data_IF_473248912576
#
_entry.id   IF_473248912576
#
_cell.length_a   1.000
_cell.length_b   1.000
_cell.length_c   1.000
_cell.angle_alpha   90.00
_cell.angle_beta   90.00
_cell.angle_gamma   90.00
#
_symmetry.space_group_name_H-M   'P 1'
#
loop_
_entity.id
_entity.type
_entity.pdbx_description
1 polymer ?
#
# COMPACT_ATOMS: atom_id res chain seq x y z
N UNK A 1 -4.51 14.07 -8.68
CA UNK A 1 -5.27 14.87 -9.39
C UNK A 1 -4.76 15.82 -10.34
N UNK A 2 -4.31 16.85 -10.29
CA UNK A 2 -3.50 17.83 -11.50
C UNK A 2 -3.19 16.84 -12.88
N UNK A 3 -1.94 15.91 -12.50
CA UNK A 3 -1.73 15.42 -13.87
C UNK A 3 -2.51 14.34 -14.72
N UNK A 4 -2.95 14.05 -13.91
CA UNK A 4 -4.15 13.29 -14.56
C UNK A 4 -5.23 13.76 -15.62
N UNK A 5 -5.93 14.96 -14.60
CA UNK A 5 -6.42 15.73 -15.61
C UNK A 5 -5.50 16.66 -16.89
N UNK A 6 -4.65 17.16 -16.46
CA UNK A 6 -3.97 17.39 -17.41
C UNK A 6 -2.93 16.77 -18.79
N UNK A 7 -3.16 15.05 -18.48
CA UNK A 7 -3.27 14.26 -19.28
C UNK A 7 -4.20 14.09 -19.94
N UNK A 8 -5.27 14.41 -19.64
CA UNK A 8 -7.17 14.08 -20.09
C UNK A 8 -6.80 14.94 -21.02
N UNK A 9 -6.68 16.20 -20.63
CA UNK A 9 -6.81 17.44 -21.89
C UNK A 9 -6.05 17.87 -22.74
N UNK A 10 -4.74 17.21 -22.95
CA UNK A 10 -3.98 16.84 -23.93
C UNK A 10 -3.87 15.47 -24.43
N UNK A 11 -4.80 14.58 -24.15
CA UNK A 11 -5.29 13.43 -25.31
C UNK A 11 -6.46 13.77 -25.97
N UNK A 12 -7.11 15.25 -25.46
CA UNK A 12 -8.34 15.15 -26.03
C UNK A 12 -7.96 16.02 -27.27
N UNK A 13 -7.07 17.01 -26.33
CA UNK A 13 -6.50 17.56 -27.84
C UNK A 13 -6.01 17.20 -29.31
N UNK A 14 -4.85 15.93 -29.11
CA UNK A 14 -4.41 14.93 -29.77
C UNK A 14 -5.48 14.19 -30.02
N UNK A 15 -6.59 13.53 -29.78
CA UNK A 15 -7.55 12.98 -30.77
C UNK A 15 -8.29 14.30 -31.83
N UNK A 16 -8.47 15.60 -31.52
CA UNK A 16 -9.37 16.92 -32.36
C UNK A 16 -8.12 16.40 -33.55
N UNK A 17 -7.00 16.61 -33.29
CA UNK A 17 -5.55 17.17 -34.20
C UNK A 17 -5.60 15.39 -35.11
N UNK A 18 -5.21 14.45 -34.11
CA UNK A 18 -5.10 13.43 -35.14
C UNK A 18 -5.78 12.21 -35.10
N UNK A 19 -5.91 11.67 -36.89
CA UNK A 19 -6.69 10.76 -37.07
C UNK A 19 -6.49 9.26 -36.16
N UNK A 20 -5.41 8.85 -35.75
CA UNK A 20 -5.32 7.74 -34.93
C UNK A 20 -4.61 8.01 -33.47
N UNK A 21 -5.52 8.53 -32.72
CA UNK A 21 -4.88 8.83 -31.17
C UNK A 21 -5.73 7.43 -29.98
N UNK A 22 -4.79 6.93 -29.25
CA UNK A 22 -5.44 6.31 -28.37
C UNK A 22 -5.83 6.85 -27.41
N UNK A 23 -6.95 6.72 -26.72
CA UNK A 23 -8.00 7.12 -25.87
C UNK A 23 -7.21 6.94 -25.04
N UNK A 24 -6.90 7.95 -23.73
CA UNK A 24 -6.45 7.99 -22.75
C UNK A 24 -7.04 7.26 -21.47
N UNK A 25 -6.59 6.55 -20.60
CA UNK A 25 -7.15 5.68 -19.49
C UNK A 25 -6.92 5.88 -18.66
N UNK A 26 -7.58 6.83 -17.53
CA UNK A 26 -7.67 7.44 -16.38
C UNK A 26 -7.09 6.30 -15.64
N UNK A 27 -6.24 4.94 -15.86
CA UNK A 27 -5.73 3.66 -14.73
C UNK A 27 -4.83 4.78 -13.71
N UNK A 28 -5.32 5.23 -12.43
CA UNK A 28 -5.04 6.05 -11.70
C UNK A 28 -3.71 5.00 -11.17
N UNK A 29 -2.09 5.44 -10.67
CA UNK A 29 -1.09 5.19 -10.76
C UNK A 29 -1.15 4.00 -9.46
N UNK A 30 -0.38 2.98 -9.58
CA UNK A 30 -0.20 1.96 -8.54
C UNK A 30 1.27 1.72 -8.33
N UNK A 31 1.93 1.22 -7.02
CA UNK A 31 3.29 0.82 -6.65
C UNK A 31 3.31 -0.17 -5.75
N UNK A 32 4.29 -0.79 -5.70
CA UNK A 32 4.46 -2.13 -4.98
C UNK A 32 5.62 -1.71 -3.97
N UNK A 33 5.26 -2.46 -2.46
CA UNK A 33 6.58 -2.26 -1.63
C UNK A 33 6.77 -3.44 -1.21
N UNK A 34 8.29 -3.69 -0.81
CA UNK A 34 8.50 -4.96 -0.19
C UNK A 34 9.00 -4.79 1.29
N UNK A 35 8.09 -5.80 1.51
CA UNK A 35 8.24 -6.39 2.76
C UNK A 35 9.02 -7.05 4.07
N UNK A 36 9.65 -6.73 5.16
CA UNK A 36 10.55 -7.83 5.57
C UNK A 36 12.17 -7.58 4.92
N UNK A 37 12.79 -6.68 3.97
CA UNK A 37 13.61 -6.60 3.91
C UNK A 37 14.54 -5.46 4.51
N UNK A 38 14.18 -4.28 5.41
CA UNK A 38 14.47 -3.69 6.14
C UNK A 38 13.52 -4.00 8.02
N UNK A 39 14.40 -3.49 8.78
CA UNK A 39 13.42 -3.29 10.06
C UNK A 39 12.37 -2.55 10.24
N UNK A 40 12.02 -2.28 9.24
CA UNK A 40 10.35 -1.44 9.38
C UNK A 40 9.44 -2.01 10.25
N UNK A 41 8.22 -1.32 10.62
CA UNK A 41 7.52 -1.93 11.61
C UNK A 41 6.22 -2.02 10.47
N UNK A 42 4.83 -2.67 10.66
CA UNK A 42 3.61 -2.70 10.06
C UNK A 42 3.48 -1.12 10.48
N UNK A 43 3.58 -0.34 11.20
CA UNK A 43 2.72 0.93 11.62
C UNK A 43 3.50 1.71 10.95
N UNK A 44 4.73 1.73 10.45
CA UNK A 44 5.44 2.84 9.93
C UNK A 44 4.81 2.20 7.74
N UNK A 45 4.87 1.33 7.93
CA UNK A 45 4.44 0.55 5.96
C UNK A 45 2.99 1.29 6.09
N UNK A 46 2.01 1.48 7.00
CA UNK A 46 0.72 1.51 6.85
C UNK A 46 1.03 3.00 6.92
N UNK A 47 1.61 4.38 7.71
CA UNK A 47 1.83 5.59 7.39
C UNK A 47 2.54 5.64 6.02
N UNK A 48 3.46 4.82 5.76
CA UNK A 48 3.61 5.24 4.10
C UNK A 48 2.68 5.21 3.17
N UNK A 49 1.83 4.00 3.29
CA UNK A 49 0.73 3.94 2.36
C UNK A 49 -0.45 4.65 2.45
N UNK A 50 -0.84 5.30 3.66
CA UNK A 50 -1.86 6.36 3.87
C UNK A 50 -1.40 7.44 3.20
N UNK A 51 0.06 7.82 3.63
CA UNK A 51 0.71 8.83 2.75
C UNK A 51 1.14 8.99 1.13
N UNK A 52 0.82 7.90 0.46
CA UNK A 52 0.82 7.59 -0.51
C UNK A 52 -0.33 7.79 -0.84
N UNK A 53 -1.23 7.14 -0.60
CA UNK A 53 -3.33 7.69 -0.99
C UNK A 53 -2.90 9.23 -0.58
N UNK A 54 -3.00 9.62 0.39
CA UNK A 54 -3.49 10.65 0.51
C UNK A 54 -2.37 12.23 -0.38
N UNK A 55 -1.25 12.34 -0.75
CA UNK A 55 -0.70 13.13 -1.42
C UNK A 55 -0.12 12.70 -2.78
N UNK A 56 -0.15 11.33 -3.09
CA UNK A 56 -0.23 11.38 -4.48
C UNK A 56 -1.36 10.31 -5.12
N UNK A 57 -2.43 10.37 -4.43
CA UNK A 57 -3.58 9.74 -5.43
C UNK A 57 -3.57 8.73 -5.97
N UNK A 58 -2.48 7.71 -5.28
CA UNK A 58 -2.77 6.39 -5.55
C UNK A 58 -3.71 5.64 -5.59
N UNK A 59 -4.03 4.45 -6.99
CA UNK A 59 -5.34 3.76 -6.64
C UNK A 59 -5.18 2.53 -5.61
N UNK A 60 -3.22 1.83 -5.53
CA UNK A 60 -3.41 0.76 -5.01
C UNK A 60 -1.94 1.15 -4.88
N UNK A 61 -1.22 0.29 -3.25
CA UNK A 61 0.04 -0.13 -2.87
C UNK A 61 -0.37 -1.38 -2.91
N UNK A 62 0.88 -2.23 -3.78
CA UNK A 62 0.95 -4.17 -3.51
C UNK A 62 1.97 -4.45 -2.36
N UNK A 63 1.68 -4.88 -1.73
CA UNK A 63 2.78 -5.71 -0.50
C UNK A 63 3.10 -7.11 -1.38
N UNK A 64 4.69 -6.87 -1.15
CA UNK A 64 5.51 -8.54 -1.12
C UNK A 64 6.49 -8.89 -0.66
N UNK A 65 6.39 -9.92 0.71
CA UNK A 65 7.31 -10.47 1.15
C UNK A 65 8.75 -10.50 0.42
N UNK A 66 9.42 -9.88 1.10
CA UNK A 66 10.65 -10.10 0.22
C UNK A 66 11.77 -11.99 0.70
N UNK A 67 12.04 -12.27 -0.13
CA UNK A 67 12.96 -13.62 -0.55
C UNK A 67 14.61 -13.00 -0.96
N UNK A 68 15.19 -13.66 0.19
CA UNK A 68 16.24 -13.80 -0.33
C UNK A 68 16.62 -14.49 -1.63
N UNK A 69 17.30 -14.30 -2.62
CA UNK A 69 17.37 -15.16 -3.92
C UNK A 69 19.18 -15.56 -3.94
N UNK A 70 19.86 -14.54 -3.26
CA UNK A 70 21.11 -14.53 -3.64
C UNK A 70 21.68 -14.70 -2.18
N UNK A 71 23.30 -15.01 -1.47
CA UNK A 71 23.95 -14.40 -0.40
C UNK A 71 24.83 -13.61 -0.78
N UNK A 72 24.82 -12.07 -0.43
CA UNK A 72 25.74 -10.90 -0.40
C UNK A 72 25.65 -10.25 1.07
N UNK A 73 26.92 -9.92 1.12
CA UNK A 73 27.30 -8.89 2.35
C UNK A 73 26.19 -7.43 2.46
N UNK A 74 26.21 -6.91 1.38
CA UNK A 74 25.19 -6.17 1.24
C UNK A 74 23.51 -5.91 1.26
N UNK A 75 23.44 -7.40 1.02
CA UNK A 75 21.46 -7.47 1.52
C UNK A 75 21.43 -8.09 2.34
N UNK A 76 20.43 -7.74 2.89
CA UNK A 76 19.38 -7.63 4.03
C UNK A 76 19.84 -9.10 4.65
N UNK A 77 20.66 -9.57 5.72
CA UNK A 77 21.17 -10.94 6.08
C UNK A 77 19.52 -11.17 7.06
N UNK A 78 18.69 -11.95 6.07
CA UNK A 78 17.32 -12.72 6.64
C UNK A 78 17.40 -14.11 6.82
N UNK A 79 18.67 -14.30 8.04
CA UNK A 79 19.01 -15.80 8.14
C UNK A 79 18.16 -16.27 8.81
N UNK A 80 16.82 -15.34 9.67
CA UNK A 80 15.82 -15.87 10.56
C UNK A 80 14.75 -15.92 10.14
N UNK A 81 14.25 -15.11 9.13
CA UNK A 81 13.10 -14.66 9.50
C UNK A 81 12.45 -15.49 7.87
N UNK A 82 11.45 -16.66 8.50
CA UNK A 82 11.01 -17.27 7.18
C UNK A 82 9.72 -16.03 6.51
N UNK A 83 9.43 -16.11 5.33
CA UNK A 83 9.18 -14.92 4.39
C UNK A 83 7.76 -14.25 5.39
N UNK A 84 7.53 -13.22 5.57
CA UNK A 84 6.38 -13.51 6.39
C UNK A 84 5.55 -13.02 5.86
N UNK A 85 4.91 -14.29 5.39
CA UNK A 85 3.57 -14.32 4.16
C UNK A 85 2.38 -13.79 4.97
N UNK A 86 2.10 -14.12 6.00
CA UNK A 86 1.10 -13.70 7.06
C UNK A 86 0.76 -12.18 7.30
N UNK A 87 2.37 -11.67 7.70
CA UNK A 87 2.51 -10.37 7.45
C UNK A 87 2.05 -9.71 6.31
N UNK A 88 2.71 -10.05 5.03
CA UNK A 88 1.95 -9.63 4.03
C UNK A 88 0.18 -9.67 4.02
N UNK A 89 -0.31 -10.78 4.34
CA UNK A 89 -1.79 -10.51 3.73
C UNK A 89 -2.78 -9.83 5.14
N UNK A 90 -1.43 -9.58 5.85
CA UNK A 90 -2.10 -8.69 7.67
C UNK A 90 -2.28 -7.39 7.01
N UNK A 91 -0.89 -6.92 6.27
CA UNK A 91 -0.76 -5.25 5.50
C UNK A 91 -2.28 -5.59 4.39
N UNK A 92 -2.11 -6.27 3.93
CA UNK A 92 -3.44 -5.97 2.53
C UNK A 92 -4.76 -6.23 3.00
N UNK A 93 -5.32 -6.66 4.19
CA UNK A 93 -6.49 -6.49 4.46
C UNK A 93 -6.25 -5.27 5.86
N UNK A 94 -5.71 -4.64 6.28
CA UNK A 94 -5.48 -3.13 6.86
C UNK A 94 -5.50 -2.20 5.67
N UNK A 95 -4.35 -2.22 4.90
CA UNK A 95 -4.76 -1.70 3.50
C UNK A 95 -6.20 -1.30 2.80
N UNK A 96 -6.58 -2.66 2.57
CA UNK A 96 -8.29 -2.64 2.68
C UNK A 96 -9.35 -1.34 3.90
N UNK A 97 -9.22 -1.46 4.91
CA UNK A 97 -9.40 -0.75 5.71
C UNK A 97 -9.44 0.81 5.49
N UNK A 98 -8.26 1.05 5.10
CA UNK A 98 -7.77 2.65 4.98
C UNK A 98 -8.40 2.97 3.24
N UNK A 99 -8.72 1.90 2.38
CA UNK A 99 -8.84 2.20 1.23
C UNK A 99 -10.38 2.82 0.84
N UNK A 100 -11.29 1.61 1.78
CA UNK A 100 -12.74 1.83 1.89
C UNK A 100 -13.37 1.77 2.46
N UNK A 101 -13.05 1.86 4.05
CA UNK A 101 -13.41 2.14 5.24
C UNK A 101 -13.36 3.45 5.72
N UNK A 102 -12.24 4.35 5.19
CA UNK A 102 -11.68 5.48 5.51
C UNK A 102 -10.85 5.31 6.66
N UNK A 103 -10.24 4.28 7.52
CA UNK A 103 -9.49 4.06 8.40
C UNK A 103 -8.13 4.72 8.37
N UNK A 104 -7.80 5.88 9.65
CA UNK A 104 -6.07 6.18 9.69
C UNK A 104 -5.07 5.14 10.05
N UNK A 105 -3.74 5.07 10.02
CA UNK A 105 -3.12 4.73 10.35
C UNK A 105 -2.45 3.97 11.45
N UNK A 106 -3.25 5.32 11.84
CA UNK A 106 -2.89 5.60 13.53
C UNK A 106 -3.96 4.78 14.27
N UNK A 107 -5.23 4.17 13.67
CA UNK A 107 -6.25 4.27 14.45
C UNK A 107 -6.14 1.97 14.34
N UNK A 108 -5.18 1.83 13.45
CA UNK A 108 -4.92 0.25 13.26
C UNK A 108 -3.87 0.10 14.56
N UNK A 109 -2.88 0.34 14.29
CA UNK A 109 -1.90 0.69 14.80
C UNK A 109 -0.49 2.03 15.41
N UNK A 110 -0.40 1.68 17.14
CA UNK A 110 0.12 3.02 17.35
C UNK A 110 1.77 2.56 17.78
N UNK A 111 2.78 3.60 18.21
CA UNK A 111 4.14 3.35 18.52
C UNK A 111 3.93 2.20 19.41
N UNK A 112 3.58 2.40 20.56
CA UNK A 112 3.71 0.70 21.34
C UNK A 112 2.99 -0.16 21.22
N UNK A 113 2.32 -0.43 19.83
CA UNK A 113 1.88 -1.92 19.35
C UNK A 113 2.20 -1.50 17.84
N UNK A 114 3.47 -1.85 17.49
CA UNK A 114 3.44 -1.26 15.88
C UNK A 114 3.71 -2.06 15.05
N UNK A 115 3.24 -3.11 15.73
CA UNK A 115 2.92 -4.30 14.65
C UNK A 115 1.71 -5.78 14.83
N UNK A 116 1.30 -5.98 13.57
CA UNK A 116 -0.29 -7.02 13.56
C UNK A 116 0.18 -7.94 14.40
N UNK A 117 -0.85 -8.61 15.42
CA UNK A 117 -0.61 -10.32 15.70
C UNK A 117 -0.71 -11.23 14.23
N UNK A 118 -0.09 -11.72 14.05
CA UNK A 118 -0.24 -12.88 12.58
C UNK A 118 -1.33 -13.67 12.67
N UNK A 119 -2.26 -14.21 13.63
CA UNK A 119 -2.77 -14.67 13.89
C UNK A 119 -4.21 -13.81 14.08
N UNK A 120 -4.55 -12.49 14.25
CA UNK A 120 -5.63 -12.08 14.30
C UNK A 120 -5.80 -10.86 13.01
N UNK A 121 -7.00 -10.69 12.69
CA UNK A 121 -7.38 -9.73 11.92
C UNK A 121 -7.57 -8.39 12.51
N UNK A 122 -6.55 -7.90 11.83
CA UNK A 122 -6.62 -5.72 12.10
C UNK A 122 -7.57 -5.65 12.57
N UNK A 123 -8.89 -5.99 12.02
CA UNK A 123 -10.03 -5.23 12.44
C UNK A 123 -10.63 -5.77 13.73
N UNK A 124 -10.00 -7.04 14.29
CA UNK A 124 -10.43 -7.50 16.26
C UNK A 124 -9.37 -7.17 16.70
N UNK A 125 -8.37 -5.88 16.19
CA UNK A 125 -7.40 -5.62 17.63
C UNK A 125 -7.97 -4.09 18.05
N UNK A 126 -7.25 -3.51 19.12
CA UNK A 126 -7.33 -2.11 19.43
C UNK A 126 -8.84 -1.48 18.54
N UNK A 127 -9.04 -1.31 17.48
CA UNK A 127 -10.29 -0.99 16.61
C UNK A 127 -11.62 -1.10 17.25
N UNK A 128 -11.82 -0.04 17.42
CA UNK A 128 -13.37 0.16 18.75
C UNK A 128 -14.79 -0.81 17.31
N UNK A 129 -15.50 -1.90 17.69
CA UNK A 129 -16.48 -2.61 17.21
C UNK A 129 -17.05 -2.34 16.27
N UNK A 130 -17.57 -0.73 16.82
CA UNK A 130 -18.41 0.14 15.51
C UNK A 130 -17.61 0.61 14.45
N UNK A 131 -16.12 0.57 14.27
CA UNK A 131 -15.55 0.81 13.18
C UNK A 131 -15.16 -0.57 12.28
N UNK A 132 -15.09 -1.86 12.54
CA UNK A 132 -15.29 -2.58 11.19
C UNK A 132 -16.65 -2.96 11.01
N UNK A 133 -17.74 -2.30 11.48
CA UNK A 133 -18.98 -2.68 10.81
C UNK A 133 -19.64 -1.36 9.62
N UNK A 134 -18.55 -0.19 9.13
CA UNK A 134 -19.14 1.05 8.81
C UNK A 134 -19.01 0.47 6.92
#
# INVERSE_FOLDING_TARGET
>A
MRFVQQMSAENQYEIQTYRHVPKFVPAGQSTQMIIGATPESDYQILHVAESLYKKFDLKRVFYSAFIPVNEDKNLPSVKEQRPPLLREHRLYQADWLLRYYHFEAGELLDEENPNFNAYLDPCSGPVPPSACSR
#
